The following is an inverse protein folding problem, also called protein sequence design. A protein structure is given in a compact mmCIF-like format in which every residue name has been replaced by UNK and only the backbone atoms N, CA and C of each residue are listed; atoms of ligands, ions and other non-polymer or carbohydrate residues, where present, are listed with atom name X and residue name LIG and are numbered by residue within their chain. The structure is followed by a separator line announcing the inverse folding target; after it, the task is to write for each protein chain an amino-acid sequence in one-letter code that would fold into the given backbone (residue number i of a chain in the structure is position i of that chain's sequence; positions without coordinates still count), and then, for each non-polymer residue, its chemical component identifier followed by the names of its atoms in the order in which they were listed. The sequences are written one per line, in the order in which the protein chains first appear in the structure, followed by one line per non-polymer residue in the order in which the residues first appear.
data_IF_871165460527
#
_entry.id   IF_871165460527
#
_cell.length_a   1.000
_cell.length_b   1.000
_cell.length_c   1.000
_cell.angle_alpha   90.00
_cell.angle_beta   90.00
_cell.angle_gamma   90.00
#
_symmetry.space_group_name_H-M   'P 1'
#
loop_
_entity.id
_entity.type
_entity.pdbx_description
1 polymer ?
#
# COMPACT_ATOMS: atom_id res chain seq x y z
N UNK A 1 0.25 17.14 -9.38
CA UNK A 1 0.89 16.01 -9.65
C UNK A 1 1.03 15.01 -8.58
N UNK A 2 1.31 13.82 -8.36
CA UNK A 2 1.37 12.84 -7.20
C UNK A 2 2.62 12.28 -6.94
N UNK A 3 3.30 12.33 -5.93
CA UNK A 3 4.88 11.73 -5.92
C UNK A 3 4.55 10.89 -4.69
N UNK A 4 5.16 9.59 -4.48
CA UNK A 4 5.22 8.42 -3.41
C UNK A 4 6.31 7.99 -3.35
N UNK A 5 6.77 8.42 -2.36
CA UNK A 5 8.32 7.95 -1.46
C UNK A 5 7.71 6.73 -0.59
N UNK A 6 8.22 5.35 -1.27
CA UNK A 6 8.20 4.04 -0.35
C UNK A 6 9.34 4.09 0.48
N UNK A 7 8.56 3.85 1.94
CA UNK A 7 9.84 3.78 3.12
C UNK A 7 10.13 2.63 3.14
N UNK A 8 8.93 1.45 3.42
CA UNK A 8 8.96 -0.12 3.78
C UNK A 8 8.20 -0.30 2.96
N UNK A 9 8.17 -1.53 2.90
CA UNK A 9 7.29 -2.87 1.74
C UNK A 9 7.35 -3.93 2.94
N UNK A 10 6.30 -4.73 3.59
CA UNK A 10 6.57 -6.28 4.23
C UNK A 10 5.31 -7.00 3.89
N UNK A 11 5.94 -8.17 3.53
CA UNK A 11 5.13 -9.13 3.07
C UNK A 11 4.96 -10.40 3.57
N UNK A 12 3.48 -11.09 3.94
CA UNK A 12 3.39 -12.47 4.02
C UNK A 12 2.35 -13.51 3.22
N UNK A 13 2.62 -14.58 3.07
CA UNK A 13 1.89 -15.77 2.30
C UNK A 13 0.33 -16.02 2.92
N UNK A 14 -0.38 -16.46 2.52
CA UNK A 14 -1.78 -16.57 3.01
C UNK A 14 -1.78 -18.09 2.91
N UNK A 15 -2.41 -18.78 3.21
CA UNK A 15 -2.94 -20.15 3.20
C UNK A 15 -3.53 -20.60 1.66
N UNK A 16 -4.12 -19.87 0.39
CA UNK A 16 -4.62 -19.78 -0.26
C UNK A 16 -3.51 -19.61 -1.60
N UNK A 17 -2.20 -19.20 -1.12
CA UNK A 17 -1.35 -18.90 -2.26
C UNK A 17 -1.31 -17.26 -2.77
N UNK A 18 -2.17 -17.05 -1.82
CA UNK A 18 -2.20 -14.61 -2.15
C UNK A 18 -1.14 -14.32 -0.87
N UNK A 19 -0.91 -13.34 -1.93
CA UNK A 19 0.08 -12.72 -0.56
C UNK A 19 -0.28 -11.30 0.23
N UNK A 20 -0.20 -11.22 1.47
CA UNK A 20 -0.43 -9.67 2.22
C UNK A 20 0.83 -9.25 1.88
N UNK A 21 0.26 -7.60 1.32
CA UNK A 21 1.32 -6.50 1.20
C UNK A 21 1.14 -5.57 2.10
N UNK A 22 1.62 -4.91 2.96
CA UNK A 22 1.73 -4.06 3.42
C UNK A 22 3.07 -2.67 3.25
N UNK A 23 2.53 -1.82 2.67
CA UNK A 23 3.47 -0.51 1.92
C UNK A 23 3.46 0.48 2.96
N UNK A 24 4.65 1.06 3.44
CA UNK A 24 4.34 2.27 4.03
C UNK A 24 5.36 3.53 3.20
N UNK A 25 5.03 4.58 3.37
CA UNK A 25 5.44 5.68 2.49
C UNK A 25 4.96 7.25 2.84
N UNK A 26 5.40 8.23 1.57
CA UNK A 26 5.19 9.40 1.99
C UNK A 26 4.29 9.90 0.26
N UNK A 27 3.56 10.62 0.94
CA UNK A 27 2.73 11.29 -0.69
C UNK A 27 2.71 12.90 -0.36
N UNK A 28 3.19 13.16 -1.56
CA UNK A 28 3.62 14.72 -1.66
C UNK A 28 2.34 14.99 -3.00
N UNK A 29 1.52 16.10 -2.86
CA UNK A 29 0.50 15.87 -3.36
C UNK A 29 0.45 18.02 -4.09
N UNK A 30 0.99 17.94 -5.23
CA UNK A 30 0.72 19.44 -5.49
C UNK A 30 2.04 20.29 -4.33
N UNK A 31 1.37 21.63 -4.22
CA UNK A 31 2.23 22.18 -3.37
C UNK A 31 1.52 21.69 -1.69
N UNK A 32 0.55 20.30 -1.24
CA UNK A 32 0.12 20.48 0.02
C UNK A 32 1.28 19.90 0.80
N UNK A 33 1.61 19.93 2.15
CA UNK A 33 2.49 19.16 2.85
C UNK A 33 2.77 17.33 2.50
N UNK A 34 3.91 17.04 2.93
CA UNK A 34 3.98 15.70 2.69
C UNK A 34 3.11 14.94 4.00
N UNK A 35 2.63 13.99 3.62
CA UNK A 35 1.61 13.15 4.33
C UNK A 35 1.98 11.95 4.72
N UNK A 36 2.64 10.87 5.62
CA UNK A 36 2.50 9.72 5.65
C UNK A 36 1.21 9.26 5.15
N UNK A 37 1.49 7.70 4.46
CA UNK A 37 0.16 6.69 4.41
C UNK A 37 0.63 5.60 4.64
N UNK A 38 -0.36 4.60 4.80
CA UNK A 38 -0.32 2.94 4.67
C UNK A 38 -0.96 2.25 3.46
N UNK A 39 -0.70 1.41 2.83
CA UNK A 39 -1.35 1.04 1.73
C UNK A 39 -1.07 -0.10 1.78
N UNK A 40 -2.18 -1.54 1.91
CA UNK A 40 -2.15 -2.29 2.25
C UNK A 40 -3.04 -2.98 1.19
N UNK A 41 -2.75 -4.15 0.86
CA UNK A 41 -3.46 -5.12 -0.66
C UNK A 41 -2.88 -6.82 -0.42
N UNK A 42 -4.28 -7.41 -0.81
CA UNK A 42 -3.96 -8.64 -0.99
C UNK A 42 -3.52 -8.94 -2.48
N UNK A 43 -2.55 -9.74 -2.87
CA UNK A 43 -2.28 -9.91 -4.40
C UNK A 43 -2.80 -11.47 -4.43
N UNK A 44 -3.57 -11.97 -5.23
CA UNK A 44 -4.09 -13.56 -5.32
C UNK A 44 -3.59 -13.78 -6.55
N UNK A 45 -3.28 -15.02 -7.25
CA UNK A 45 -2.71 -15.47 -7.98
C UNK A 45 -3.54 -15.62 -9.47
N UNK A 46 -3.53 -15.23 -10.39
CA UNK A 46 -3.93 -15.76 -11.91
C UNK A 46 -3.20 -16.00 -13.01
N UNK A 47 -3.50 -17.42 -13.47
CA UNK A 47 -2.85 -17.19 -14.59
C UNK A 47 -1.48 -16.88 -15.00
N UNK A 48 -0.45 -17.35 -14.10
CA UNK A 48 1.03 -16.50 -14.21
C UNK A 48 1.26 -15.33 -14.19
N UNK A 49 0.35 -14.74 -13.06
CA UNK A 49 0.71 -13.76 -12.45
C UNK A 49 -0.38 -13.22 -11.37
N UNK A 50 -0.65 -12.37 -10.69
CA UNK A 50 -1.30 -11.49 -9.50
C UNK A 50 -2.77 -10.66 -10.27
N UNK A 51 -3.59 -10.62 -8.99
CA UNK A 51 -4.38 -9.24 -9.09
C UNK A 51 -4.50 -9.04 -7.86
N UNK A 52 -4.79 -7.60 -7.74
CA UNK A 52 -5.16 -6.93 -6.17
C UNK A 52 -6.81 -7.66 -5.94
N UNK A 53 -7.00 -8.17 -4.59
CA UNK A 53 -8.53 -8.72 -4.53
C UNK A 53 -8.77 -8.01 -3.71
N UNK A 54 -8.11 -7.24 -2.62
CA UNK A 54 -8.44 -6.56 -1.81
C UNK A 54 -7.39 -5.27 -1.50
N UNK A 55 -7.96 -3.70 -1.07
CA UNK A 55 -6.95 -2.85 -1.57
C UNK A 55 -7.69 -2.02 -0.11
N UNK A 56 -6.56 -1.35 0.82
CA UNK A 56 -7.32 -0.17 1.48
C UNK A 56 -5.71 0.88 1.88
N UNK A 57 -6.11 1.59 1.74
CA UNK A 57 -4.97 3.36 1.72
C UNK A 57 -5.44 3.62 2.31
N UNK A 58 -4.61 4.44 3.42
CA UNK A 58 -4.99 5.28 4.69
C UNK A 58 -3.67 6.58 4.45
N UNK A 59 -4.33 7.23 4.81
CA UNK A 59 -3.15 8.72 4.89
C UNK A 59 -2.87 8.37 7.04
N UNK A 60 -2.30 8.87 7.34
CA UNK A 60 -1.47 8.85 8.42
C UNK A 60 -1.81 10.44 9.07
N UNK A 61 -3.05 10.71 9.33
CA UNK A 61 -3.45 11.84 9.95
C UNK A 61 -3.57 11.50 11.55
N UNK A 62 -2.83 12.29 12.25
CA UNK A 62 -3.15 12.32 14.03
C UNK A 62 -4.77 13.58 14.24
N UNK A 63 -5.48 12.61 15.32
CA UNK A 63 -6.90 13.64 15.54
C UNK A 63 -6.12 14.44 16.91
N UNK A 64 -6.92 15.97 16.59
CA UNK A 64 -6.24 16.58 17.74
C UNK A 64 -7.13 16.80 18.88
#
# INVERSE_FOLDING_TARGET
MIQRAITKTDCQPLPDGSILVAVIGQLKTDDDPIQSFNHFFVLRPATGSFFISNEIFRLVLHDH
#
